data_IF_874674055949
#
_entry.id   IF_874674055949
#
_cell.length_a   1.000
_cell.length_b   1.000
_cell.length_c   1.000
_cell.angle_alpha   90.00
_cell.angle_beta   90.00
_cell.angle_gamma   90.00
#
_symmetry.space_group_name_H-M   'P 1'
#
loop_
_entity.id
_entity.type
_entity.pdbx_description
1 polymer ?
#
# COMPACT_ATOMS: atom_id res chain seq x y z
N UNK A 1 2.44 20.95 -2.38
CA UNK A 1 3.49 20.89 -1.11
C UNK A 1 4.35 19.58 -1.10
N UNK A 2 3.59 18.52 -0.32
CA UNK A 2 4.00 17.52 0.42
C UNK A 2 4.87 16.27 -1.04
N UNK A 3 4.03 16.41 -2.06
CA UNK A 3 4.09 15.60 -3.39
C UNK A 3 5.36 16.61 -3.68
N UNK A 4 5.29 17.47 -4.14
CA UNK A 4 6.50 18.31 -5.25
C UNK A 4 7.36 18.16 -4.67
N UNK A 5 7.51 18.61 -3.11
CA UNK A 5 8.98 18.52 -2.38
C UNK A 5 9.77 17.13 -2.68
N UNK A 6 8.86 16.21 -1.93
CA UNK A 6 9.52 14.81 -2.57
C UNK A 6 10.01 14.86 -4.21
N UNK A 7 9.04 15.07 -4.84
CA UNK A 7 9.49 15.00 -6.49
C UNK A 7 11.31 15.86 -6.58
N UNK A 8 11.09 17.10 -5.96
CA UNK A 8 12.34 17.97 -6.27
C UNK A 8 13.41 17.59 -5.38
N UNK A 9 13.49 16.23 -4.52
CA UNK A 9 13.98 15.72 -3.86
C UNK A 9 15.19 14.26 -4.31
N UNK A 10 14.50 14.11 -5.63
CA UNK A 10 14.97 13.37 -6.76
C UNK A 10 16.03 12.24 -6.50
N UNK A 11 17.25 11.84 -6.84
CA UNK A 11 17.95 10.94 -6.24
C UNK A 11 19.01 11.30 -4.96
N UNK A 12 18.90 12.66 -4.33
CA UNK A 12 19.66 13.08 -3.91
C UNK A 12 19.75 12.85 -2.14
N UNK A 13 18.39 11.74 -1.94
CA UNK A 13 18.27 11.42 -0.60
C UNK A 13 17.54 10.09 -0.58
N UNK A 14 18.34 9.09 0.19
CA UNK A 14 18.03 7.97 0.68
C UNK A 14 16.63 7.65 0.15
N UNK A 15 15.46 6.94 -0.36
CA UNK A 15 14.43 6.36 -0.89
C UNK A 15 13.51 6.49 0.36
N UNK A 16 14.26 6.13 1.02
CA UNK A 16 12.81 6.26 2.55
C UNK A 16 12.83 7.93 3.11
N UNK A 17 13.98 8.44 3.05
CA UNK A 17 13.50 9.94 3.21
C UNK A 17 12.61 10.71 2.33
N UNK A 18 12.83 10.43 1.41
CA UNK A 18 12.05 10.91 0.43
C UNK A 18 10.43 9.75 0.32
N UNK A 19 10.54 8.99 1.00
CA UNK A 19 8.57 8.41 1.37
C UNK A 19 8.43 9.16 2.14
N UNK A 20 8.99 8.93 3.74
CA UNK A 20 8.93 9.85 4.55
C UNK A 20 7.93 11.10 4.64
N UNK A 21 8.71 11.86 3.72
CA UNK A 21 8.15 13.72 3.54
C UNK A 21 6.85 13.56 2.96
N UNK A 22 6.85 12.22 1.84
CA UNK A 22 5.54 12.28 1.11
C UNK A 22 4.47 11.89 1.53
N UNK A 23 4.30 10.91 2.56
CA UNK A 23 3.33 9.68 3.10
C UNK A 23 3.43 9.98 4.95
N UNK A 24 4.30 10.52 5.69
CA UNK A 24 4.43 10.73 6.78
C UNK A 24 5.56 9.35 7.09
N UNK A 25 5.44 8.26 6.75
CA UNK A 25 5.58 6.81 6.98
C UNK A 25 7.59 6.80 7.19
N UNK A 26 7.63 5.79 7.91
CA UNK A 26 9.33 5.47 7.74
C UNK A 26 9.68 3.85 7.30
N UNK A 27 8.45 3.13 7.01
CA UNK A 27 8.56 1.66 7.12
C UNK A 27 7.55 0.93 5.74
N UNK A 28 7.79 -0.27 5.66
CA UNK A 28 6.44 -0.74 4.68
C UNK A 28 5.21 -1.15 5.29
N UNK A 29 4.26 -0.08 4.63
CA UNK A 29 3.05 -0.28 5.32
C UNK A 29 1.87 -0.58 3.53
N UNK A 30 1.41 -1.82 3.69
CA UNK A 30 1.00 -2.05 2.85
C UNK A 30 -0.73 -1.65 2.84
N UNK A 31 -1.06 -1.34 3.77
CA UNK A 31 -2.00 -0.35 4.25
C UNK A 31 -2.78 0.30 3.29
N UNK A 32 -2.82 1.26 2.54
CA UNK A 32 -2.89 1.79 1.20
C UNK A 32 -3.60 1.20 0.07
N UNK A 33 -2.62 -0.34 0.11
CA UNK A 33 -3.20 -1.11 -1.03
C UNK A 33 -4.42 -1.93 -0.82
N UNK A 34 -5.04 -2.08 0.42
CA UNK A 34 -5.24 -3.22 0.81
C UNK A 34 -6.87 -2.34 1.04
N UNK A 35 -6.81 -0.74 1.61
CA UNK A 35 -7.86 -0.04 1.87
C UNK A 35 -7.88 0.33 0.65
N UNK A 36 -7.13 0.50 -0.84
CA UNK A 36 -7.88 0.44 -2.39
C UNK A 36 -8.97 -0.34 -2.54
N UNK A 37 -8.26 -1.63 -2.49
CA UNK A 37 -9.46 -2.75 -3.02
C UNK A 37 -10.26 -3.71 -1.31
N UNK A 38 -10.28 -2.83 -0.58
CA UNK A 38 -11.48 -3.28 -0.03
C UNK A 38 -12.93 -3.44 0.14
N UNK A 39 -13.40 -2.39 -1.10
CA UNK A 39 -14.51 -3.09 -1.54
C UNK A 39 -14.46 -4.54 -2.47
N UNK A 40 -13.64 -4.36 -3.10
CA UNK A 40 -13.45 -5.73 -3.98
C UNK A 40 -13.13 -6.93 -2.86
N UNK A 41 -12.54 -6.79 -1.97
CA UNK A 41 -12.21 -7.84 -0.95
C UNK A 41 -13.28 -8.02 0.01
N UNK A 42 -14.32 -7.28 0.46
CA UNK A 42 -15.84 -7.44 0.63
C UNK A 42 -16.42 -8.28 -0.35
N UNK A 43 -16.81 -7.98 -1.83
CA UNK A 43 -16.73 -9.14 -2.24
C UNK A 43 -16.45 -10.31 -2.60
N UNK A 44 -15.31 -10.11 -2.59
CA UNK A 44 -14.80 -11.84 -2.92
C UNK A 44 -15.24 -12.44 -1.30
N UNK A 45 -15.23 -11.94 -0.49
CA UNK A 45 -15.31 -12.73 0.74
C UNK A 45 -16.66 -13.18 1.10
N UNK A 46 -17.51 -12.36 0.35
CA UNK A 46 -19.44 -13.17 0.26
C UNK A 46 -18.96 -14.26 -1.08
N UNK A 47 -18.27 -14.07 -1.96
CA UNK A 47 -18.25 -15.13 -3.77
C UNK A 47 -17.27 -16.46 -3.08
N UNK A 48 -16.53 -16.23 -1.75
CA UNK A 48 -15.69 -17.28 -1.29
C UNK A 48 -16.25 -18.40 -0.41
N UNK A 49 -18.05 -18.01 -0.12
CA UNK A 49 -18.45 -18.69 1.23
C UNK A 49 -18.64 -20.09 0.70
N UNK A 50 -18.07 -20.98 1.03
CA UNK A 50 -18.38 -22.84 1.39
C UNK A 50 -17.19 -23.03 -0.07
N UNK A 51 -16.16 -22.17 -0.64
CA UNK A 51 -14.99 -22.86 -1.19
C UNK A 51 -13.98 -23.21 -0.22
N UNK A 52 -13.11 -23.77 -0.74
CA UNK A 52 -11.69 -24.18 -0.31
C UNK A 52 -10.99 -23.19 -0.80
N UNK A 53 -10.19 -22.04 0.19
CA UNK A 53 -9.31 -21.01 -0.63
C UNK A 53 -8.14 -20.80 0.14
N UNK A 54 -6.95 -21.26 -0.87
CA UNK A 54 -5.90 -21.51 -0.12
C UNK A 54 -5.03 -22.30 -1.03
N UNK A 55 -4.01 -22.73 -0.79
CA UNK A 55 -3.40 -23.53 -1.84
C UNK A 55 -2.34 -24.67 -0.58
N UNK A 56 -2.33 -26.00 -0.96
CA UNK A 56 -1.50 -26.77 -0.01
C UNK A 56 0.01 -26.21 -0.54
N UNK A 57 0.88 -26.81 0.50
CA UNK A 57 2.38 -26.02 0.26
C UNK A 57 2.98 -27.13 -0.02
#
# INVERSE_FOLDING_TARGET
ERFERMLEMGQSRPWPEAMQAFTGETGNDASAVTDYFAPLNAWLTVQNRGKDCGWDA
#
